data_IF_971311128369
#
_entry.id   IF_971311128369
#
_cell.length_a   1.000
_cell.length_b   1.000
_cell.length_c   1.000
_cell.angle_alpha   90.00
_cell.angle_beta   90.00
_cell.angle_gamma   90.00
#
_symmetry.space_group_name_H-M   'P 1'
#
loop_
_entity.id
_entity.type
_entity.pdbx_description
1 polymer ?
#
# COMPACT_ATOMS: atom_id res chain seq x y z
N UNK A 1 12.27 2.71 -10.10
CA UNK A 1 13.11 4.30 -10.45
C UNK A 1 14.67 3.86 -9.54
N UNK A 2 15.63 4.53 -10.59
CA UNK A 2 16.58 4.93 -9.78
C UNK A 2 17.17 5.90 -9.03
N UNK A 3 17.36 5.75 -8.02
CA UNK A 3 17.91 6.82 -7.26
C UNK A 3 19.52 7.00 -6.99
N UNK A 4 19.94 8.12 -7.02
CA UNK A 4 21.49 8.31 -6.52
C UNK A 4 21.55 9.44 -5.26
N UNK A 5 22.23 9.36 -4.84
CA UNK A 5 22.49 10.35 -3.60
C UNK A 5 23.93 10.94 -3.68
N UNK A 6 24.22 12.33 -3.31
CA UNK A 6 25.28 13.23 -2.81
C UNK A 6 25.79 12.90 -1.70
N UNK A 7 27.10 12.55 -1.50
CA UNK A 7 27.39 12.25 0.07
C UNK A 7 28.34 13.47 -0.06
N UNK A 8 27.63 14.15 1.19
CA UNK A 8 28.06 15.71 1.26
C UNK A 8 29.02 16.55 2.34
N UNK A 9 30.67 16.48 2.25
CA UNK A 9 31.27 16.60 3.29
C UNK A 9 31.57 18.10 3.82
N UNK A 10 30.88 18.64 4.71
CA UNK A 10 31.10 20.11 5.17
C UNK A 10 31.96 20.35 5.90
N UNK A 11 33.03 21.37 6.00
CA UNK A 11 34.61 21.30 6.13
C UNK A 11 35.07 22.86 6.27
N UNK A 12 35.07 23.20 8.14
CA UNK A 12 34.44 23.05 8.93
C UNK A 12 33.30 22.58 9.05
N UNK A 13 32.41 21.49 10.18
CA UNK A 13 30.61 21.03 10.00
C UNK A 13 30.29 22.45 10.82
N UNK A 14 29.18 23.30 9.98
CA UNK A 14 28.38 23.67 10.61
C UNK A 14 27.14 23.68 10.48
N UNK A 15 26.08 23.74 11.54
CA UNK A 15 24.49 23.14 11.02
C UNK A 15 24.24 24.27 10.67
N UNK A 16 24.21 25.72 10.48
CA UNK A 16 23.93 26.73 9.51
C UNK A 16 24.00 26.37 8.08
N UNK A 17 25.09 25.84 7.98
CA UNK A 17 25.99 25.06 6.57
C UNK A 17 25.11 24.43 5.62
N UNK A 18 24.55 23.31 6.82
CA UNK A 18 23.77 21.97 6.52
C UNK A 18 22.49 22.60 6.31
N UNK A 19 21.74 23.72 6.54
CA UNK A 19 20.62 23.78 6.90
C UNK A 19 20.51 24.72 5.31
N UNK A 20 21.24 25.61 4.76
CA UNK A 20 21.49 26.28 3.88
C UNK A 20 21.89 26.02 2.96
N UNK A 21 22.75 24.35 2.89
CA UNK A 21 22.69 23.34 2.06
C UNK A 21 21.54 22.67 1.70
N UNK A 22 20.54 22.52 2.80
CA UNK A 22 19.58 21.04 2.23
C UNK A 22 18.72 21.99 1.49
N UNK A 23 18.19 23.35 1.81
CA UNK A 23 17.16 24.54 1.38
C UNK A 23 17.77 24.72 -0.15
N UNK A 24 19.13 24.74 -0.27
CA UNK A 24 19.43 25.08 -2.17
C UNK A 24 19.36 23.81 -2.84
N UNK A 25 19.80 22.64 -2.47
CA UNK A 25 19.44 21.03 -2.59
C UNK A 25 17.96 20.46 -3.06
N UNK A 26 17.38 21.45 -2.39
CA UNK A 26 15.94 21.13 -2.44
C UNK A 26 15.09 22.16 -3.51
N UNK A 27 15.70 23.22 -3.80
CA UNK A 27 15.24 24.01 -4.96
C UNK A 27 16.00 23.27 -5.83
N UNK A 28 17.20 22.72 -6.45
CA UNK A 28 17.54 22.14 -7.38
C UNK A 28 17.19 20.56 -7.35
N UNK A 29 15.84 19.99 -7.02
CA UNK A 29 15.64 18.95 -7.25
C UNK A 29 15.45 17.94 -6.71
N UNK A 30 16.64 18.21 -5.36
CA UNK A 30 16.82 17.19 -4.28
C UNK A 30 15.35 16.91 -3.57
N UNK A 31 15.19 15.28 -3.42
CA UNK A 31 13.54 15.28 -3.08
C UNK A 31 13.95 14.68 -1.26
N UNK A 32 14.86 14.45 -1.08
CA UNK A 32 15.01 13.74 0.25
C UNK A 32 16.47 13.90 1.06
N UNK A 33 16.95 13.86 1.77
CA UNK A 33 18.01 14.37 2.85
C UNK A 33 18.17 13.85 4.37
N UNK A 34 19.34 13.01 4.62
CA UNK A 34 19.86 12.11 5.44
C UNK A 34 20.94 13.03 6.44
N UNK A 35 21.32 13.18 7.68
CA UNK A 35 21.97 14.11 8.03
C UNK A 35 23.27 13.09 8.27
N UNK A 36 24.32 13.24 8.33
CA UNK A 36 25.70 12.80 8.71
C UNK A 36 26.60 13.62 9.86
N UNK A 37 27.50 13.20 10.49
CA UNK A 37 27.99 13.47 11.52
C UNK A 37 28.99 14.65 11.22
N UNK A 38 29.27 14.69 9.68
CA UNK A 38 29.70 15.90 8.79
C UNK A 38 29.23 16.64 7.89
N UNK A 39 28.42 16.36 7.48
CA UNK A 39 27.70 16.43 6.58
C UNK A 39 26.18 15.79 6.04
N UNK A 40 25.59 15.98 4.64
CA UNK A 40 24.12 15.31 4.73
C UNK A 40 24.57 14.49 3.12
N UNK A 41 23.77 13.43 3.18
CA UNK A 41 23.24 13.05 1.98
C UNK A 41 22.03 13.28 1.42
N UNK A 42 21.98 13.83 0.25
CA UNK A 42 20.87 14.49 -0.93
C UNK A 42 20.68 13.32 -1.86
N UNK A 43 19.33 12.97 -2.20
CA UNK A 43 19.12 12.06 -2.76
C UNK A 43 18.01 12.86 -3.88
N UNK A 44 18.37 12.09 -4.91
CA UNK A 44 17.81 12.81 -6.47
C UNK A 44 17.27 11.36 -7.24
N UNK A 45 16.39 11.72 -7.87
CA UNK A 45 15.84 11.12 -8.89
C UNK A 45 17.22 10.38 -10.63
N UNK A 46 17.64 9.58 -10.61
CA UNK A 46 19.02 9.71 -11.77
C UNK A 46 18.86 10.60 -13.01
N UNK A 47 17.38 10.33 -13.56
CA UNK A 47 17.10 11.00 -14.59
C UNK A 47 16.96 12.27 -14.50
N UNK A 48 17.05 12.95 -13.43
CA UNK A 48 17.03 13.84 -12.97
C UNK A 48 18.40 14.70 -12.45
N UNK A 49 19.16 13.86 -12.26
CA UNK A 49 20.62 14.27 -11.51
C UNK A 49 21.73 15.31 -12.98
N UNK A 50 21.97 16.25 -12.25
CA UNK A 50 22.58 16.95 -13.46
C UNK A 50 24.03 17.23 -12.80
N UNK A 51 25.17 16.78 -13.20
CA UNK A 51 26.15 16.93 -12.19
C UNK A 51 26.76 18.20 -12.25
N UNK A 52 26.91 19.20 -13.01
CA UNK A 52 27.40 20.64 -13.38
C UNK A 52 25.84 21.67 -12.68
N UNK A 53 24.97 21.54 -12.53
CA UNK A 53 23.95 21.69 -12.04
C UNK A 53 24.34 21.37 -10.52
N UNK A 54 24.81 20.37 -9.33
CA UNK A 54 24.91 20.61 -8.38
C UNK A 54 26.22 21.57 -7.89
N UNK A 55 27.59 21.18 -8.97
CA UNK A 55 28.71 21.90 -8.60
C UNK A 55 27.94 23.60 -8.78
N UNK A 56 27.15 23.97 -9.20
CA UNK A 56 26.96 25.24 -9.45
C UNK A 56 26.07 25.34 -8.03
N UNK A 57 25.41 24.70 -7.98
CA UNK A 57 24.38 24.50 -6.54
C UNK A 57 25.43 24.94 -5.12
N UNK A 58 26.81 24.45 -5.02
CA UNK A 58 27.65 24.20 -4.18
C UNK A 58 28.34 25.52 -4.21
N UNK A 59 28.68 26.03 -5.46
CA UNK A 59 29.47 27.03 -5.54
C UNK A 59 28.99 28.68 -5.24
N UNK A 60 27.88 28.80 -5.37
CA UNK A 60 26.65 29.67 -5.24
C UNK A 60 26.40 29.90 -3.31
N UNK A 61 27.18 28.80 -2.85
CA UNK A 61 26.57 29.09 -1.15
C UNK A 61 27.87 29.66 -0.88
N UNK A 62 27.83 31.18 -1.03
CA UNK A 62 28.92 31.57 -0.18
C UNK A 62 29.30 31.63 1.27
N UNK A 63 29.84 30.95 2.34
CA UNK A 63 30.03 30.98 3.20
C UNK A 63 31.39 30.88 3.71
N UNK A 64 31.93 32.19 4.47
CA UNK A 64 33.26 32.00 4.83
C UNK A 64 33.72 31.02 5.33
N UNK A 65 35.03 30.77 5.29
CA UNK A 65 35.96 29.41 5.57
C UNK A 65 35.09 28.10 6.05
N UNK A 66 33.79 28.03 4.81
CA UNK A 66 33.27 26.05 5.14
C UNK A 66 33.90 25.90 3.31
N UNK A 67 34.57 24.54 3.45
CA UNK A 67 34.22 24.18 1.74
C UNK A 67 33.45 22.90 1.83
N UNK A 68 32.50 22.78 0.77
CA UNK A 68 32.26 21.33 0.20
C UNK A 68 32.79 20.39 -0.43
N UNK A 69 32.69 19.57 -0.48
CA UNK A 69 33.27 18.14 -1.03
C UNK A 69 31.87 17.22 -1.30
N UNK A 70 32.21 16.41 -1.97
CA UNK A 70 31.17 15.53 -2.55
C UNK A 70 31.74 14.14 -3.12
N UNK A 71 30.69 12.97 -2.91
CA UNK A 71 30.33 11.87 -3.88
C UNK A 71 29.54 11.66 -4.01
N UNK A 72 29.00 11.39 -5.60
CA UNK A 72 28.07 10.66 -6.34
C UNK A 72 28.07 9.17 -5.79
N UNK A 73 26.85 8.57 -5.39
CA UNK A 73 26.59 7.01 -5.52
C UNK A 73 25.47 6.77 -5.98
N UNK A 74 25.39 6.01 -6.73
CA UNK A 74 24.28 4.95 -7.29
C UNK A 74 23.63 4.42 -6.21
N UNK A 75 22.39 4.50 -6.10
CA UNK A 75 21.71 3.32 -4.70
C UNK A 75 21.57 2.30 -5.92
N UNK A 76 22.72 1.44 -5.63
CA UNK A 76 22.35 -0.06 -5.91
C UNK A 76 21.14 -0.75 -5.01
N UNK A 77 20.27 -1.13 -6.35
CA UNK A 77 18.61 -1.53 -6.18
C UNK A 77 18.94 -2.77 -5.00
N UNK A 78 19.43 -2.61 -3.94
CA UNK A 78 19.63 -3.41 -3.05
C UNK A 78 18.75 -2.94 -1.95
N UNK A 79 17.65 -3.78 -2.42
CA UNK A 79 16.41 -3.89 -1.99
C UNK A 79 16.35 -3.85 -0.40
N UNK A 80 17.03 -2.46 0.35
CA UNK A 80 17.48 -2.68 2.07
C UNK A 80 15.90 -2.66 2.25
N UNK A 81 14.62 -2.20 1.68
CA UNK A 81 13.09 -2.76 2.48
C UNK A 81 13.31 -4.85 2.35
N UNK A 82 13.66 -4.76 1.57
CA UNK A 82 13.87 -6.60 1.34
C UNK A 82 14.09 -7.03 2.75
N UNK A 83 15.63 -6.83 2.85
CA UNK A 83 16.35 -7.34 3.95
C UNK A 83 15.90 -6.83 5.34
N UNK A 84 15.45 -5.41 5.66
CA UNK A 84 14.57 -4.83 6.73
C UNK A 84 12.88 -5.16 6.66
N UNK A 85 12.64 -5.63 5.82
CA UNK A 85 10.92 -6.64 5.61
C UNK A 85 11.19 -7.61 6.01
N UNK A 86 12.57 -8.50 5.45
CA UNK A 86 12.50 -9.90 5.39
C UNK A 86 12.89 -10.41 7.31
N UNK A 87 13.73 -9.20 8.41
CA UNK A 87 14.13 -9.30 9.13
C UNK A 87 13.09 -8.63 10.08
N UNK A 88 11.88 -7.89 10.20
CA UNK A 88 11.02 -7.36 10.96
C UNK A 88 9.44 -7.77 9.97
N UNK A 89 9.45 -8.65 9.21
CA UNK A 89 8.17 -9.38 9.22
C UNK A 89 7.79 -10.82 10.09
N UNK A 90 6.70 -10.24 10.68
CA UNK A 90 6.10 -11.23 11.91
C UNK A 90 5.58 -11.89 10.84
N UNK A 91 5.38 -13.40 10.48
CA UNK A 91 4.59 -14.13 9.13
C UNK A 91 3.45 -15.03 10.20
N UNK A 92 2.24 -13.67 10.73
CA UNK A 92 1.74 -14.12 11.35
C UNK A 92 0.14 -14.58 10.83
N UNK A 93 0.05 -14.10 9.84
CA UNK A 93 -1.13 -14.88 8.78
C UNK A 93 -0.47 -16.51 8.34
N UNK A 94 0.66 -16.65 8.47
CA UNK A 94 1.42 -18.05 8.06
C UNK A 94 0.99 -19.11 9.66
N UNK A 95 1.54 -18.50 10.22
CA UNK A 95 1.04 -19.20 11.40
C UNK A 95 0.23 -19.32 12.16
N UNK A 96 -1.03 -18.46 12.17
CA UNK A 96 -2.37 -18.99 12.09
C UNK A 96 -2.98 -19.21 11.51
N UNK A 97 -2.83 -18.73 10.21
CA UNK A 97 -4.09 -19.17 8.89
C UNK A 97 -3.65 -19.72 8.59
N UNK A 98 -2.30 -20.09 7.85
CA UNK A 98 -1.59 -20.80 6.99
C UNK A 98 -1.58 -20.13 5.14
N UNK A 99 -1.28 -18.83 5.82
CA UNK A 99 -1.80 -18.46 4.18
C UNK A 99 0.20 -17.69 4.24
N UNK A 100 0.75 -17.99 3.37
CA UNK A 100 2.26 -17.78 2.94
C UNK A 100 2.42 -16.59 2.05
N UNK A 101 3.00 -15.74 2.26
CA UNK A 101 3.33 -14.18 1.66
C UNK A 101 4.85 -13.77 1.69
N UNK A 102 4.71 -13.55 0.36
CA UNK A 102 5.98 -13.03 0.24
C UNK A 102 6.03 -11.00 0.47
N UNK A 103 6.53 -10.78 1.02
CA UNK A 103 6.16 -9.11 1.72
C UNK A 103 6.92 -8.52 0.76
N UNK A 104 6.54 -8.12 -0.14
CA UNK A 104 7.51 -7.04 -0.88
C UNK A 104 6.72 -5.46 -0.38
N UNK A 105 7.17 -3.74 -1.19
CA UNK A 105 6.48 -3.30 -0.89
C UNK A 105 5.35 -2.88 -1.22
N UNK A 106 4.20 -3.72 -1.02
CA UNK A 106 2.33 -4.09 -0.92
C UNK A 106 1.95 -4.08 -0.04
N UNK A 107 0.70 -3.18 0.36
CA UNK A 107 0.21 -3.30 1.35
C UNK A 107 -0.78 -4.44 2.05
N UNK A 108 -0.77 -4.83 3.06
CA UNK A 108 -1.31 -6.29 3.16
C UNK A 108 -0.19 -7.43 3.89
N UNK A 109 0.50 -6.89 4.81
CA UNK A 109 1.43 -8.07 5.28
C UNK A 109 1.06 -8.83 6.26
N UNK A 110 -0.15 -8.30 6.86
CA UNK A 110 -0.55 -8.69 8.04
C UNK A 110 -0.45 -8.22 9.39
N UNK A 111 0.81 -7.44 9.24
CA UNK A 111 0.79 -7.07 10.51
C UNK A 111 0.78 -5.40 11.25
N UNK A 112 -0.65 -5.13 9.84
CA UNK A 112 -1.69 -4.17 10.26
C UNK A 112 -2.75 -4.78 10.99
N UNK A 113 -3.52 -4.46 11.72
CA UNK A 113 -4.29 -4.84 12.10
C UNK A 113 -5.79 -4.40 11.79
N UNK A 114 -5.74 -3.96 10.68
CA UNK A 114 -7.10 -3.93 9.87
C UNK A 114 -6.78 -5.22 8.90
N UNK A 115 -5.68 -5.31 8.45
CA UNK A 115 -5.19 -6.67 7.35
C UNK A 115 -5.94 -8.21 8.19
N UNK A 116 -5.17 -8.40 9.70
CA UNK A 116 -5.39 -9.31 10.33
C UNK A 116 -7.30 -9.76 10.85
N UNK A 117 -7.72 -8.48 11.13
CA UNK A 117 -9.21 -8.56 11.50
C UNK A 117 -10.20 -9.11 10.33
N UNK A 118 -9.94 -8.32 9.30
CA UNK A 118 -10.65 -8.46 8.17
C UNK A 118 -10.03 -10.20 7.82
N UNK A 119 -8.94 -10.44 7.44
CA UNK A 119 -8.77 -11.84 7.39
C UNK A 119 -9.48 -12.60 7.83
N UNK A 120 -9.22 -12.84 9.46
CA UNK A 120 -9.69 -13.77 10.13
C UNK A 120 -11.42 -13.60 10.10
N UNK A 121 -11.78 -12.86 9.34
CA UNK A 121 -13.34 -12.56 9.27
C UNK A 121 -14.06 -13.36 8.31
N UNK A 122 -12.98 -13.43 7.51
CA UNK A 122 -13.32 -13.83 5.75
C UNK A 122 -13.66 -14.95 6.26
N UNK A 123 -12.04 -15.34 6.92
CA UNK A 123 -11.67 -17.50 7.15
C UNK A 123 -12.26 -18.24 7.95
N UNK A 124 -13.64 -17.25 8.68
CA UNK A 124 -15.05 -17.45 9.40
C UNK A 124 -16.04 -18.34 8.40
N UNK A 125 -15.77 -17.46 7.42
CA UNK A 125 -16.91 -17.43 5.92
C UNK A 125 -17.14 -18.35 5.00
N UNK A 126 -18.04 -18.73 4.20
CA UNK A 126 -17.71 -20.10 3.38
C UNK A 126 -17.97 -19.39 1.90
N UNK A 127 -17.43 -19.43 0.85
CA UNK A 127 -17.08 -18.82 -0.01
C UNK A 127 -17.39 -19.71 -1.32
N UNK A 128 -17.74 -20.81 -1.22
CA UNK A 128 -17.82 -22.21 -1.71
C UNK A 128 -19.13 -21.94 -2.80
N UNK A 129 -18.88 -22.16 -4.57
CA UNK A 129 -19.28 -21.42 -5.75
C UNK A 129 -19.58 -20.34 -5.44
N UNK A 130 -18.43 -19.03 -5.14
CA UNK A 130 -19.02 -18.07 -5.28
C UNK A 130 -17.94 -17.38 -6.28
N UNK A 131 -18.45 -16.37 -7.13
CA UNK A 131 -17.62 -15.42 -7.70
C UNK A 131 -16.92 -14.34 -6.18
N UNK A 132 -15.51 -14.15 -6.53
CA UNK A 132 -15.54 -12.83 -5.51
C UNK A 132 -14.39 -11.95 -6.22
N UNK A 133 -14.75 -10.70 -5.38
CA UNK A 133 -13.82 -9.37 -5.34
C UNK A 133 -12.57 -8.95 -4.47
N UNK A 134 -11.82 -9.43 -5.05
CA UNK A 134 -10.26 -8.58 -3.89
C UNK A 134 -10.37 -6.99 -4.58
N UNK A 135 -10.72 -5.81 -4.22
CA UNK A 135 -10.19 -4.53 -4.37
C UNK A 135 -9.29 -3.33 -3.64
N UNK A 136 -8.83 -3.33 -4.46
CA UNK A 136 -7.01 -2.60 -3.51
C UNK A 136 -6.45 -3.99 -3.09
N UNK A 137 -5.94 -5.09 -3.74
CA UNK A 137 -5.81 -6.32 -3.44
C UNK A 137 -4.19 -5.94 -2.40
N UNK A 138 -3.17 -5.22 -2.90
CA UNK A 138 -2.00 -5.32 -2.32
C UNK A 138 -1.12 -6.78 -2.45
N UNK A 139 -0.98 -7.41 -1.13
CA UNK A 139 -0.75 -8.73 -1.44
C UNK A 139 -1.34 -9.61 -1.70
N UNK A 140 -2.47 -9.46 -1.87
CA UNK A 140 -3.77 -10.79 -2.30
C UNK A 140 -4.36 -11.84 -1.29
N UNK A 141 -3.63 -10.71 -0.14
CA UNK A 141 -4.12 -11.98 0.98
C UNK A 141 -5.56 -11.77 1.50
N UNK A 142 -6.60 -11.02 1.03
CA UNK A 142 -7.76 -11.32 1.38
C UNK A 142 -8.67 -12.05 0.44
N UNK A 143 -8.19 -11.85 -1.02
CA UNK A 143 -8.12 -12.73 -2.74
C UNK A 143 -7.67 -14.43 -1.68
N UNK A 144 -6.35 -14.38 -1.61
CA UNK A 144 -6.12 -15.59 -0.93
C UNK A 144 -6.80 -16.56 -0.31
N UNK A 145 -7.36 -15.48 0.99
CA UNK A 145 -8.39 -16.28 2.35
C UNK A 145 -9.65 -16.56 1.45
N UNK A 146 -10.06 -15.50 0.45
CA UNK A 146 -11.37 -16.33 0.20
C UNK A 146 -11.76 -17.89 -0.64
N UNK A 147 -10.59 -17.84 -1.36
CA UNK A 147 -9.94 -19.07 -2.42
C UNK A 147 -9.65 -19.84 -1.56
N UNK A 148 -8.92 -20.14 -0.19
CA UNK A 148 -8.95 -21.21 0.70
C UNK A 148 -10.28 -21.65 1.30
N UNK A 149 -11.46 -20.14 1.32
CA UNK A 149 -12.57 -21.09 1.90
C UNK A 149 -13.55 -21.30 0.86
N UNK A 150 -12.99 -21.52 -0.44
CA UNK A 150 -13.82 -22.35 -1.62
C UNK A 150 -14.40 -21.49 -2.67
N UNK A 151 -13.80 -20.41 -2.66
CA UNK A 151 -14.04 -18.78 -3.81
C UNK A 151 -14.03 -19.97 -5.07
N UNK A 152 -14.98 -19.84 -6.45
CA UNK A 152 -14.87 -20.75 -7.20
C UNK A 152 -14.00 -19.62 -8.39
N UNK A 153 -14.39 -18.04 -8.30
CA UNK A 153 -13.41 -17.78 -8.87
C UNK A 153 -12.99 -16.54 -7.87
N UNK A 154 -12.17 -16.02 -8.10
CA UNK A 154 -11.09 -14.69 -7.42
C UNK A 154 -11.00 -13.57 -8.10
N UNK A 155 -11.05 -12.16 -8.20
CA UNK A 155 -10.78 -10.98 -9.27
C UNK A 155 -10.25 -10.72 -8.30
N UNK A 156 -8.90 -9.93 -8.81
CA UNK A 156 -7.97 -9.41 -7.43
C UNK A 156 -7.61 -7.79 -8.38
N UNK A 157 -8.16 -6.30 -7.60
CA UNK A 157 -7.58 -5.40 -8.97
C UNK A 157 -6.61 -4.38 -7.94
N UNK A 158 -5.74 -3.82 -8.25
CA UNK A 158 -5.39 -3.26 -7.45
C UNK A 158 -4.64 -1.81 -8.41
N UNK A 159 -4.19 -0.47 -8.36
CA UNK A 159 -4.26 0.32 -9.01
C UNK A 159 -2.38 0.54 -9.09
N UNK A 160 -1.74 -0.27 -8.34
CA UNK A 160 -0.25 -0.21 -8.38
C UNK A 160 0.21 -1.62 -8.95
N UNK A 161 1.10 -1.38 -9.85
CA UNK A 161 1.38 -2.95 -10.39
C UNK A 161 2.43 -3.60 -9.42
N UNK A 162 3.22 -2.94 -8.41
CA UNK A 162 4.05 -3.06 -7.83
C UNK A 162 3.25 -4.27 -6.85
N UNK A 163 2.17 -3.87 -6.49
CA UNK A 163 1.23 -4.63 -5.82
C UNK A 163 0.46 -5.75 -6.68
N UNK A 164 -0.30 -5.61 -7.79
CA UNK A 164 -0.36 -6.65 -8.67
C UNK A 164 0.77 -7.51 -9.20
N UNK A 165 1.95 -7.17 -9.23
CA UNK A 165 3.13 -8.33 -9.77
C UNK A 165 3.43 -9.17 -8.01
N UNK A 166 3.04 -8.31 -6.40
CA UNK A 166 2.88 -8.95 -5.53
C UNK A 166 2.28 -9.94 -5.50
N UNK A 167 1.04 -10.00 -5.49
CA UNK A 167 -0.23 -10.55 -5.41
C UNK A 167 -0.40 -11.74 -5.97
N UNK A 168 0.27 -11.95 -7.44
CA UNK A 168 0.58 -12.57 -8.22
C UNK A 168 1.38 -14.10 -7.53
N UNK A 169 2.75 -13.84 -7.29
CA UNK A 169 4.03 -14.57 -6.49
C UNK A 169 2.85 -15.27 -4.93
N UNK A 170 2.24 -14.34 -4.55
CA UNK A 170 1.44 -14.62 -3.10
C UNK A 170 0.67 -15.81 -3.77
N UNK A 171 -0.34 -15.59 -4.21
CA UNK A 171 -1.34 -16.32 -5.44
C UNK A 171 -0.62 -18.30 -5.48
N UNK A 172 0.70 -17.72 -6.40
CA UNK A 172 1.16 -19.20 -6.43
C UNK A 172 1.48 -19.80 -5.24
N UNK A 173 2.49 -19.29 -4.32
CA UNK A 173 3.04 -19.58 -3.28
C UNK A 173 2.13 -20.24 -2.17
N UNK A 174 0.79 -19.87 -2.55
CA UNK A 174 -0.59 -20.48 -2.00
C UNK A 174 -1.02 -21.81 -2.89
N UNK A 175 -0.76 -22.20 -3.94
CA UNK A 175 -1.00 -22.61 -4.79
C UNK A 175 -2.25 -22.43 -5.30
N UNK A 176 -2.80 -21.43 -5.71
CA UNK A 176 -4.21 -20.69 -5.81
C UNK A 176 -4.36 -20.38 -7.54
N UNK A 177 -5.34 -21.31 -7.97
CA UNK A 177 -5.37 -20.62 -9.51
C UNK A 177 -6.26 -20.39 -10.35
N UNK A 178 -7.37 -20.14 -9.45
CA UNK A 178 -8.39 -19.69 -10.02
C UNK A 178 -8.91 -18.15 -10.00
N UNK A 179 -7.43 -17.34 -10.26
CA UNK A 179 -7.54 -16.02 -9.71
C UNK A 179 -7.30 -15.12 -11.29
N UNK A 180 -8.17 -14.02 -11.12
CA UNK A 180 -7.91 -13.10 -12.20
C UNK A 180 -7.23 -11.68 -11.74
N UNK A 181 -6.03 -11.52 -12.09
CA UNK A 181 -5.26 -10.42 -11.86
C UNK A 181 -5.28 -9.08 -12.42
N UNK A 182 -5.58 -8.02 -12.04
CA UNK A 182 -5.93 -7.00 -13.00
C UNK A 182 -5.51 -5.68 -12.25
N UNK A 183 -4.98 -4.62 -13.55
CA UNK A 183 -4.03 -3.42 -12.83
C UNK A 183 -5.25 -2.16 -12.86
N UNK A 184 -5.78 -1.90 -12.47
CA UNK A 184 -6.92 -0.74 -12.42
C UNK A 184 -7.48 -0.09 -10.98
N UNK A 185 -8.14 0.86 -11.23
CA UNK A 185 -9.45 1.33 -10.40
C UNK A 185 -10.80 0.23 -10.51
N UNK A 186 -11.71 0.63 -9.79
CA UNK A 186 -13.05 0.16 -9.44
C UNK A 186 -14.03 0.64 -10.75
N UNK A 187 -13.22 1.28 -11.86
CA UNK A 187 -14.10 1.40 -13.14
C UNK A 187 -13.80 -0.05 -14.42
N UNK A 188 -12.41 -0.38 -13.19
CA UNK A 188 -11.86 -2.35 -14.33
C UNK A 188 -12.52 -3.31 -13.98
N UNK A 189 -13.74 -2.90 -12.67
CA UNK A 189 -14.98 -4.29 -12.29
C UNK A 189 -15.34 -4.47 -13.89
N UNK A 190 -15.43 -6.04 -13.64
CA UNK A 190 -16.66 -6.75 -14.87
C UNK A 190 -16.87 -7.73 -14.20
N UNK A 191 -18.67 -7.77 -15.02
CA UNK A 191 -19.03 -8.85 -14.16
C UNK A 191 -20.39 -8.64 -12.65
N UNK A 192 -20.62 -9.52 -12.60
CA UNK A 192 -21.30 -9.82 -10.80
C UNK A 192 -20.50 -10.35 -9.83
N UNK A 193 -20.65 -9.79 -9.02
CA UNK A 193 -19.37 -10.90 -7.95
C UNK A 193 -20.45 -10.98 -6.46
N UNK A 194 -20.55 -12.18 -5.72
CA UNK A 194 -21.22 -12.91 -4.92
C UNK A 194 -21.19 -12.32 -3.46
N UNK A 195 -19.48 -11.80 -3.56
CA UNK A 195 -18.73 -11.22 -2.73
C UNK A 195 -17.34 -10.18 -3.23
N UNK A 196 -17.38 -9.27 -2.54
CA UNK A 196 -17.20 -8.06 -2.76
C UNK A 196 -15.94 -7.94 -1.49
N UNK A 197 -14.86 -7.50 -1.17
CA UNK A 197 -14.20 -7.05 -0.09
C UNK A 197 -13.14 -5.99 -0.74
N UNK A 198 -13.21 -5.16 0.34
CA UNK A 198 -12.04 -3.93 0.03
C UNK A 198 -11.37 -3.38 1.38
N UNK A 199 -10.03 -3.30 1.23
CA UNK A 199 -9.53 -2.63 2.70
C UNK A 199 -8.42 -1.60 2.39
N UNK A 200 -9.31 -0.28 2.24
CA UNK A 200 -8.69 0.64 1.46
C UNK A 200 -9.22 2.12 2.13
N UNK A 201 -8.81 3.06 2.03
CA UNK A 201 -9.04 4.88 2.22
C UNK A 201 -10.59 4.50 2.44
N UNK A 202 -10.90 5.02 3.84
CA UNK A 202 -12.84 5.80 3.49
C UNK A 202 -12.94 6.19 2.43
N UNK A 203 -12.54 7.28 1.96
CA UNK A 203 -12.93 8.40 0.57
C UNK A 203 -13.08 7.69 -0.67
N UNK A 204 -12.37 6.87 -0.45
CA UNK A 204 -12.20 6.15 -1.53
C UNK A 204 -13.55 5.08 -1.71
N UNK A 205 -13.55 4.26 -0.86
CA UNK A 205 -14.84 3.29 0.00
C UNK A 205 -15.82 4.00 -0.87
N UNK A 206 -16.43 4.97 0.24
CA UNK A 206 -17.47 5.95 -0.09
C UNK A 206 -17.44 6.32 -1.45
N UNK A 207 -16.84 7.12 -2.47
CA UNK A 207 -16.57 7.21 -3.81
C UNK A 207 -17.02 5.67 -4.46
N UNK A 208 -16.41 4.73 -4.28
CA UNK A 208 -16.50 3.36 -4.67
C UNK A 208 -18.26 2.47 -4.75
N UNK A 209 -18.72 2.88 -3.55
CA UNK A 209 -19.53 2.33 -2.96
C UNK A 209 -20.54 2.52 -4.07
N UNK A 210 -21.12 3.04 -5.02
CA UNK A 210 -21.97 3.01 -6.63
C UNK A 210 -21.20 1.87 -7.04
N UNK A 211 -20.27 2.06 -7.44
CA UNK A 211 -19.46 1.00 -8.36
C UNK A 211 -19.57 -0.43 -7.80
N UNK A 212 -19.57 -0.95 -6.55
CA UNK A 212 -19.48 -1.94 -5.29
C UNK A 212 -20.94 -2.54 -6.15
N UNK A 213 -21.71 -1.68 -5.40
CA UNK A 213 -23.15 -2.08 -5.42
C UNK A 213 -24.05 -2.57 -6.57
N UNK A 214 -23.12 -1.74 -7.59
CA UNK A 214 -23.94 -2.24 -8.71
C UNK A 214 -22.97 -3.19 -9.68
N UNK A 215 -22.05 -4.18 -9.11
CA UNK A 215 -21.78 -5.08 -9.13
C UNK A 215 -21.63 -6.23 -8.26
N UNK A 216 -22.34 -6.30 -7.21
CA UNK A 216 -22.59 -6.89 -6.66
C UNK A 216 -23.91 -7.85 -6.61
N UNK A 217 -24.45 -9.05 -6.58
CA UNK A 217 -25.48 -9.63 -6.94
C UNK A 217 -26.07 -9.24 -5.95
N UNK A 218 -27.30 -9.78 -6.56
CA UNK A 218 -28.65 -9.63 -5.18
C UNK A 218 -28.35 -10.59 -4.07
N UNK A 219 -28.83 -9.80 -2.43
CA UNK A 219 -27.79 -10.43 -1.36
C UNK A 219 -26.63 -11.01 -1.52
N UNK A 220 -26.07 -10.42 -2.67
CA UNK A 220 -24.20 -10.45 -2.28
C UNK A 220 -24.23 -9.69 -0.80
N UNK A 221 -22.77 -9.76 -0.99
CA UNK A 221 -21.99 -9.78 0.65
C UNK A 221 -21.10 -8.95 0.09
N UNK A 222 -20.45 -7.35 1.17
CA UNK A 222 -19.81 -6.50 1.10
C UNK A 222 -19.10 -6.59 2.44
N UNK A 223 -17.46 -6.69 2.05
CA UNK A 223 -16.62 -5.91 3.14
C UNK A 223 -15.43 -5.00 3.06
N UNK A 224 -16.03 -4.14 3.89
CA UNK A 224 -15.40 -2.74 3.97
C UNK A 224 -14.42 -2.78 5.39
N UNK A 225 -12.73 -2.07 5.29
CA UNK A 225 -12.10 -2.07 6.30
C UNK A 225 -11.04 -0.87 5.71
N UNK A 226 -10.68 -0.33 6.75
CA UNK A 226 -9.57 0.83 6.24
C UNK A 226 -9.69 2.04 6.70
N UNK A 227 -10.94 2.23 7.37
CA UNK A 227 -11.47 3.21 8.42
C UNK A 227 -11.30 3.10 9.67
N UNK A 228 -11.66 4.26 10.69
CA UNK A 228 -11.64 4.15 11.85
C UNK A 228 -13.16 4.25 12.73
N UNK A 229 -13.24 4.15 14.16
CA UNK A 229 -14.76 3.99 14.73
C UNK A 229 -15.45 5.28 14.25
N UNK A 230 -14.63 6.36 14.16
CA UNK A 230 -14.85 7.64 14.09
C UNK A 230 -15.90 8.04 12.74
N UNK A 231 -15.33 6.57 11.77
CA UNK A 231 -16.05 7.61 10.49
C UNK A 231 -17.16 5.73 10.42
N UNK A 232 -17.52 5.17 11.08
CA UNK A 232 -18.83 4.93 10.97
C UNK A 232 -19.94 5.50 10.55
N UNK A 233 -20.52 6.25 10.95
CA UNK A 233 -21.44 6.98 10.94
C UNK A 233 -21.30 7.64 9.62
N UNK A 234 -20.58 8.08 8.66
CA UNK A 234 -19.87 8.63 7.62
C UNK A 234 -20.36 7.24 6.39
N UNK A 235 -19.95 5.99 6.65
CA UNK A 235 -19.63 4.78 5.89
C UNK A 235 -21.17 4.19 6.08
N UNK A 236 -21.86 4.27 7.61
CA UNK A 236 -23.42 4.05 7.29
C UNK A 236 -24.07 4.29 6.43
N UNK A 237 -24.35 6.18 6.63
CA UNK A 237 -24.79 6.97 5.73
C UNK A 237 -24.64 6.92 4.78
N UNK A 238 -23.12 6.30 4.02
CA UNK A 238 -22.76 6.18 2.47
C UNK A 238 -23.56 4.72 2.23
N UNK A 239 -23.25 3.65 2.90
CA UNK A 239 -23.96 2.13 3.01
C UNK A 239 -25.93 2.44 2.59
N UNK A 240 -26.21 3.27 3.27
CA UNK A 240 -27.35 3.51 2.92
C UNK A 240 -28.48 3.97 1.85
N UNK A 241 -27.62 5.08 1.70
CA UNK A 241 -27.57 5.95 0.06
C UNK A 241 -27.33 4.84 -1.14
N UNK A 242 -26.78 4.08 -0.93
CA UNK A 242 -26.80 2.69 -2.25
C UNK A 242 -27.56 1.44 -1.32
N UNK A 243 -28.29 1.41 -1.05
CA UNK A 243 -29.22 0.11 -0.46
C UNK A 243 -28.58 -0.83 -0.24
N UNK A 244 -27.44 -0.91 0.87
CA UNK A 244 -26.71 -1.56 1.34
C UNK A 244 -27.32 -1.79 2.92
N UNK A 245 -27.35 -2.67 3.41
CA UNK A 245 -27.62 -3.12 5.07
C UNK A 245 -26.37 -3.78 5.82
N UNK A 246 -26.20 -2.67 6.92
CA UNK A 246 -24.91 -3.36 7.85
C UNK A 246 -25.57 -4.44 8.67
N UNK A 247 -24.67 -5.78 8.34
CA UNK A 247 -25.09 -6.38 9.18
C UNK A 247 -24.17 -6.79 10.31
N UNK A 248 -22.91 -6.07 10.54
CA UNK A 248 -21.93 -7.06 11.44
C UNK A 248 -20.86 -5.77 11.23
N UNK A 249 -20.23 -5.17 12.43
CA UNK A 249 -19.66 -4.29 12.74
C UNK A 249 -18.54 -4.97 13.74
N UNK A 250 -17.21 -4.89 13.40
CA UNK A 250 -16.52 -5.33 14.41
C UNK A 250 -15.07 -3.83 14.35
N UNK A 251 -14.82 -4.02 15.66
CA UNK A 251 -13.60 -3.15 16.40
C UNK A 251 -12.45 -4.11 16.87
N UNK A 252 -11.44 -3.41 16.62
CA UNK A 252 -10.29 -3.50 17.34
C UNK A 252 -9.29 -3.07 17.18
N UNK A 253 -8.67 -1.95 18.30
CA UNK A 253 -7.85 -0.82 18.65
C UNK A 253 -8.32 0.10 17.66
N UNK A 254 -9.53 0.79 17.11
CA UNK A 254 -9.87 2.44 16.89
C UNK A 254 -10.23 1.52 15.42
N UNK A 255 -9.95 0.43 14.67
CA UNK A 255 -9.80 0.35 13.47
C UNK A 255 -11.55 -0.89 13.12
N UNK A 256 -12.04 -0.52 11.80
CA UNK A 256 -13.22 -1.25 12.22
C UNK A 256 -13.72 -2.13 10.71
N UNK A 257 -14.11 -3.58 10.69
CA UNK A 257 -14.29 -4.15 9.44
C UNK A 257 -16.09 -3.87 9.27
N UNK A 258 -16.89 -3.72 8.62
CA UNK A 258 -18.00 -3.65 8.17
C UNK A 258 -18.57 -4.46 7.24
N UNK A 259 -19.27 -5.70 7.62
CA UNK A 259 -19.92 -6.66 6.63
C UNK A 259 -21.27 -5.97 5.97
N UNK A 260 -21.62 -5.71 5.20
CA UNK A 260 -23.02 -5.30 4.48
C UNK A 260 -23.58 -5.94 3.58
N UNK A 261 -24.27 -6.05 3.26
CA UNK A 261 -25.60 -7.01 2.25
C UNK A 261 -26.15 -6.12 1.12
N UNK A 262 -26.37 -6.34 -0.05
CA UNK A 262 -27.15 -5.68 -0.74
C UNK A 262 -28.94 -5.96 -0.49
N UNK A 263 -29.64 -4.66 -0.10
CA UNK A 263 -31.44 -4.95 -0.01
C UNK A 263 -31.67 -5.59 -1.63
N UNK A 264 -32.50 -6.52 -1.45
CA UNK A 264 -33.18 -6.98 -2.22
C UNK A 264 -33.97 -6.02 -2.89
N UNK A 265 -34.48 -5.64 -4.14
CA UNK A 265 -35.68 -4.40 -4.56
C UNK A 265 -36.97 -4.47 -4.17
#
# INVERSE_FOLDING_TARGET
MRYIFADITISPYSEVASDILTAMLAEAGYDSFEQTDNGIKAYIRRDDFCQSCLDSTLDDICLPDIEFTYSIHELEEKDWNEEWERNSFDPILEREFGIRLNPRMAFGSGSHETTYQITSLILSEDFSNQRVLDMGTGTGVLGIAMAMRGAEQVVAIDIDPFSVENAKENFSLNNINNVEILLGDSSAIQGQFDTIVANIHKNILIADLPTYTRHLAPQGTLFLSGFFTDDIPDMQQAAIANRLSVRQTVEKNGWVVMKLTRQME
#
